data_IF_208901536883
#
_entry.id   IF_208901536883
#
_cell.length_a   1.000
_cell.length_b   1.000
_cell.length_c   1.000
_cell.angle_alpha   90.00
_cell.angle_beta   90.00
_cell.angle_gamma   90.00
#
_symmetry.space_group_name_H-M   'P 1'
#
loop_
_entity.id
_entity.type
_entity.pdbx_description
1 polymer ?
#
# COMPACT_ATOMS: atom_id res chain seq x y z
N UNK A 1 62.96 22.37 11.74
CA UNK A 1 63.16 21.01 10.78
C UNK A 1 61.80 19.98 11.52
N UNK A 2 62.40 19.65 13.13
CA UNK A 2 61.56 18.90 13.73
C UNK A 2 59.99 19.24 13.74
N UNK A 3 59.63 20.76 14.13
CA UNK A 3 58.01 20.97 14.30
C UNK A 3 56.91 20.72 12.95
N UNK A 4 57.96 21.06 11.66
CA UNK A 4 56.97 20.55 10.62
C UNK A 4 57.10 19.41 10.45
N UNK A 5 57.52 18.36 10.77
CA UNK A 5 57.68 16.65 10.49
C UNK A 5 56.32 16.13 11.74
N UNK A 6 56.51 16.75 12.71
CA UNK A 6 55.14 16.44 13.63
C UNK A 6 53.44 17.02 12.72
N UNK A 7 53.35 18.09 12.41
CA UNK A 7 52.48 18.86 11.53
C UNK A 7 52.17 17.47 10.55
N UNK A 8 52.81 17.10 9.59
CA UNK A 8 52.62 16.27 8.84
C UNK A 8 52.40 15.16 9.12
N UNK A 9 52.67 14.21 10.11
CA UNK A 9 52.08 13.06 10.89
C UNK A 9 51.23 13.28 11.61
N UNK A 10 50.42 14.20 12.10
CA UNK A 10 49.56 14.35 12.42
C UNK A 10 48.08 14.78 11.64
N UNK A 11 48.04 15.65 10.32
CA UNK A 11 47.48 15.61 9.25
C UNK A 11 47.39 14.32 8.61
N UNK A 12 48.29 13.42 8.51
CA UNK A 12 47.64 11.92 7.71
C UNK A 12 47.82 11.30 8.51
N UNK A 13 47.71 11.33 9.82
CA UNK A 13 46.36 10.10 11.05
C UNK A 13 45.16 10.57 11.20
N UNK A 14 45.33 11.96 10.67
CA UNK A 14 43.47 12.47 10.62
C UNK A 14 43.09 12.09 9.74
N UNK A 15 43.44 12.20 8.52
CA UNK A 15 43.23 11.84 6.89
C UNK A 15 42.61 10.40 7.12
N UNK A 16 43.45 9.00 7.71
CA UNK A 16 42.86 7.69 7.74
C UNK A 16 42.26 7.73 8.92
N UNK A 17 41.58 8.27 9.88
CA UNK A 17 40.64 7.82 10.75
C UNK A 17 39.06 8.01 10.05
N UNK A 18 38.98 9.00 8.66
CA UNK A 18 37.49 9.20 8.53
C UNK A 18 37.15 8.70 7.37
N UNK A 19 37.97 7.45 6.82
CA UNK A 19 37.62 5.82 5.84
C UNK A 19 37.33 5.03 6.99
N UNK A 20 35.65 5.63 7.68
CA UNK A 20 34.57 4.39 8.22
C UNK A 20 34.54 4.19 6.76
N UNK A 21 34.70 2.65 6.72
CA UNK A 21 34.35 1.41 6.08
C UNK A 21 32.80 1.63 5.59
N UNK A 22 31.84 2.58 4.95
CA UNK A 22 30.64 1.99 4.63
C UNK A 22 30.18 0.30 4.41
N UNK A 23 30.41 -0.08 5.45
CA UNK A 23 29.67 -1.49 5.37
C UNK A 23 28.34 -1.37 4.44
N UNK A 24 28.33 -1.58 3.36
CA UNK A 24 27.58 -1.97 2.46
C UNK A 24 26.48 -3.22 2.74
N UNK A 25 25.35 -2.73 3.71
CA UNK A 25 24.69 -3.49 3.92
C UNK A 25 24.58 -4.75 2.81
N UNK A 26 24.49 -6.29 2.82
CA UNK A 26 23.67 -6.61 1.33
C UNK A 26 22.49 -6.51 0.92
N UNK A 27 22.48 -6.16 -0.27
CA UNK A 27 21.36 -5.40 -0.93
C UNK A 27 19.90 -6.27 -0.87
N UNK A 28 18.98 -6.19 -0.25
CA UNK A 28 17.81 -7.31 0.60
C UNK A 28 17.45 -7.26 -0.87
N UNK A 29 17.50 -9.04 -1.24
CA UNK A 29 16.98 -9.49 -2.61
C UNK A 29 15.53 -9.31 -2.43
N UNK A 30 14.73 -8.53 -3.44
CA UNK A 30 13.25 -8.13 -3.36
C UNK A 30 12.68 -9.14 -4.20
N UNK A 31 13.14 -10.58 -4.33
CA UNK A 31 12.57 -11.72 -4.86
C UNK A 31 12.58 -13.05 -3.93
N UNK A 32 11.66 -13.03 -3.28
CA UNK A 32 11.61 -14.29 -2.03
C UNK A 32 10.89 -15.11 -2.52
N UNK A 33 10.55 -15.84 -3.89
CA UNK A 33 10.40 -16.94 -4.46
C UNK A 33 11.74 -17.47 -4.96
N UNK A 34 12.23 -16.83 -5.00
CA UNK A 34 13.84 -17.54 -5.77
C UNK A 34 14.72 -17.24 -4.26
N UNK A 35 14.38 -16.53 -3.48
CA UNK A 35 15.74 -16.62 -1.95
C UNK A 35 15.08 -17.69 -1.68
N UNK A 36 13.78 -17.80 -0.97
CA UNK A 36 13.20 -19.14 0.14
C UNK A 36 12.65 -20.60 -0.68
N UNK A 37 12.47 -20.35 -1.64
CA UNK A 37 11.95 -21.42 -2.48
C UNK A 37 12.53 -22.17 -3.73
N UNK A 38 13.79 -20.80 -3.90
CA UNK A 38 14.51 -21.65 -4.93
C UNK A 38 13.63 -21.51 -6.67
N UNK A 39 13.02 -21.03 -6.14
CA UNK A 39 12.32 -20.79 -7.88
C UNK A 39 13.28 -19.94 -8.91
N UNK A 40 13.55 -20.21 -9.92
CA UNK A 40 13.85 -19.29 -11.00
C UNK A 40 13.11 -18.31 -11.30
N UNK A 41 13.87 -16.86 -11.93
CA UNK A 41 13.31 -15.72 -12.20
C UNK A 41 12.30 -16.11 -13.57
N UNK A 42 12.57 -17.02 -14.55
CA UNK A 42 11.64 -17.47 -15.53
C UNK A 42 10.19 -17.79 -15.10
N UNK A 43 10.50 -18.48 -14.01
CA UNK A 43 9.39 -19.51 -13.51
C UNK A 43 8.34 -18.17 -13.12
N UNK A 44 8.88 -17.08 -11.83
CA UNK A 44 8.34 -15.88 -11.37
C UNK A 44 8.22 -15.12 -12.84
N UNK A 45 8.55 -14.71 -13.45
CA UNK A 45 8.03 -14.01 -14.34
C UNK A 45 6.84 -14.46 -15.47
N UNK A 46 7.01 -15.74 -15.37
CA UNK A 46 5.73 -16.46 -16.44
C UNK A 46 4.57 -16.11 -15.41
N UNK A 47 4.62 -16.95 -14.05
CA UNK A 47 3.76 -16.41 -13.01
C UNK A 47 2.82 -14.90 -13.16
N UNK A 48 3.71 -13.97 -13.28
CA UNK A 48 3.47 -12.83 -12.79
C UNK A 48 2.73 -12.01 -14.54
N UNK A 49 3.33 -12.55 -15.46
CA UNK A 49 2.53 -12.68 -16.70
C UNK A 49 0.72 -12.95 -16.94
N UNK A 50 1.12 -14.24 -16.35
CA UNK A 50 0.00 -15.19 -16.35
C UNK A 50 -0.95 -14.30 -15.41
N UNK A 51 -0.70 -13.68 -14.70
CA UNK A 51 -1.39 -12.94 -13.45
C UNK A 51 -1.96 -11.72 -14.05
N UNK A 52 -1.06 -11.03 -14.94
CA UNK A 52 -1.54 -9.65 -15.88
C UNK A 52 -2.94 -10.00 -16.71
N UNK A 53 -2.27 -11.15 -17.25
CA UNK A 53 -3.38 -11.72 -18.64
C UNK A 53 -4.98 -12.04 -17.74
N UNK A 54 -4.69 -13.00 -16.27
CA UNK A 54 -6.01 -12.94 -15.89
C UNK A 54 -6.74 -11.65 -15.22
N UNK A 55 -6.06 -10.95 -14.83
CA UNK A 55 -7.03 -9.82 -14.21
C UNK A 55 -6.85 -8.48 -15.30
N UNK A 56 -6.01 -8.31 -16.26
CA UNK A 56 -6.03 -7.81 -17.13
C UNK A 56 -6.50 -7.00 -18.75
N UNK A 57 -6.59 -8.84 -19.11
CA UNK A 57 -6.87 -8.81 -20.56
C UNK A 57 -8.36 -8.33 -20.62
N UNK A 58 -9.05 -7.33 -21.12
CA UNK A 58 -9.78 -6.85 -21.32
C UNK A 58 -11.50 -7.68 -20.91
N UNK A 59 -11.80 -7.60 -19.98
CA UNK A 59 -13.34 -7.69 -19.78
C UNK A 59 -14.34 -7.67 -20.78
N UNK A 60 -15.41 -8.24 -20.73
CA UNK A 60 -16.96 -8.06 -21.03
C UNK A 60 -17.73 -7.34 -19.92
N UNK A 61 -17.67 -6.21 -20.29
CA UNK A 61 -18.90 -5.15 -19.51
C UNK A 61 -20.33 -6.49 -19.50
N UNK A 62 -20.49 -6.46 -20.57
CA UNK A 62 -22.05 -7.40 -20.24
C UNK A 62 -21.93 -8.71 -19.44
N UNK A 63 -20.61 -9.81 -18.85
CA UNK A 63 -20.65 -10.55 -18.41
C UNK A 63 -19.80 -10.62 -17.54
N UNK A 64 -19.70 -9.53 -16.89
CA UNK A 64 -18.66 -9.03 -15.47
C UNK A 64 -18.81 -9.99 -14.50
N UNK A 65 -20.12 -10.22 -14.49
CA UNK A 65 -20.78 -11.23 -13.63
C UNK A 65 -20.93 -12.67 -13.34
N UNK A 66 -20.39 -13.19 -14.37
CA UNK A 66 -20.39 -14.86 -15.52
C UNK A 66 -19.33 -15.44 -14.29
N UNK A 67 -20.05 -16.95 -14.34
CA UNK A 67 -19.58 -17.93 -13.17
C UNK A 67 -18.12 -17.91 -14.32
N UNK A 68 -16.44 -18.25 -13.19
CA UNK A 68 -15.32 -18.29 -13.96
C UNK A 68 -14.61 -16.82 -14.72
N UNK A 69 -15.75 -16.02 -14.54
CA UNK A 69 -15.01 -14.85 -14.86
C UNK A 69 -13.55 -14.30 -14.25
N UNK A 70 -12.80 -13.41 -15.34
CA UNK A 70 -11.28 -13.56 -14.16
C UNK A 70 -11.10 -11.94 -14.39
N UNK A 71 -11.17 -11.23 -15.12
CA UNK A 71 -10.92 -9.78 -15.23
C UNK A 71 -11.33 -8.90 -14.38
N UNK A 72 -10.88 -7.88 -14.00
CA UNK A 72 -11.11 -7.19 -13.26
C UNK A 72 -10.63 -5.22 -14.13
N UNK A 73 -10.61 -5.77 -15.35
CA UNK A 73 -9.94 -4.88 -16.35
C UNK A 73 -11.08 -4.36 -17.48
N UNK A 74 -11.66 -3.27 -17.54
CA UNK A 74 -12.54 -3.27 -18.84
C UNK A 74 -12.44 -1.88 -19.28
N UNK A 75 -12.02 -2.04 -20.63
CA UNK A 75 -12.37 -0.59 -21.33
C UNK A 75 -13.32 -0.08 -22.03
N UNK A 76 -12.84 1.19 -21.42
CA UNK A 76 -14.27 2.40 -21.89
C UNK A 76 -13.84 3.35 -23.17
N UNK A 77 -14.64 2.81 -24.26
CA UNK A 77 -14.41 3.37 -25.94
C UNK A 77 -12.45 3.25 -26.11
N UNK A 78 -12.10 3.94 -26.52
CA UNK A 78 -10.55 3.65 -26.79
C UNK A 78 -9.66 4.58 -26.46
N UNK A 79 -10.13 4.92 -25.44
CA UNK A 79 -9.10 6.33 -24.47
C UNK A 79 -8.98 6.06 -22.98
N UNK A 80 -10.04 5.49 -22.63
CA UNK A 80 -10.51 5.13 -21.05
C UNK A 80 -10.59 3.26 -21.18
N UNK A 81 -10.12 3.30 -19.24
CA UNK A 81 -10.51 1.92 -18.50
C UNK A 81 -10.68 2.16 -17.25
N UNK A 82 -11.87 1.04 -16.79
CA UNK A 82 -11.85 1.04 -15.03
C UNK A 82 -11.24 -0.36 -14.73
N UNK A 83 -10.93 -0.76 -13.26
CA UNK A 83 -11.34 -1.29 -12.73
C UNK A 83 -12.56 -1.88 -12.06
N UNK A 84 -13.04 -2.63 -12.36
CA UNK A 84 -14.88 -2.83 -11.49
C UNK A 84 -14.57 -3.72 -10.73
N UNK A 85 -15.02 -2.95 -9.28
CA UNK A 85 -15.72 -3.98 -8.02
C UNK A 85 -16.64 -4.89 -8.38
N UNK A 86 -16.42 -6.42 -8.89
CA UNK A 86 -17.63 -6.93 -9.43
C UNK A 86 -18.68 -7.36 -8.57
N UNK A 87 -18.05 -7.32 -7.16
CA UNK A 87 -18.75 -7.87 -5.93
C UNK A 87 -19.93 -7.07 -5.83
N UNK A 88 -19.70 -5.44 -5.52
CA UNK A 88 -20.53 -4.24 -5.72
C UNK A 88 -20.85 -3.72 -7.30
N UNK A 89 -20.59 -3.94 -8.22
CA UNK A 89 -20.96 -3.56 -9.54
C UNK A 89 -20.43 -1.99 -9.40
N UNK A 90 -19.50 -0.95 -9.05
CA UNK A 90 -18.96 0.25 -9.33
C UNK A 90 -17.60 -0.23 -9.59
N UNK A 91 -17.04 1.12 -9.86
CA UNK A 91 -15.88 1.37 -9.69
C UNK A 91 -15.17 2.79 -8.68
N UNK A 92 -14.19 2.08 -7.55
CA UNK A 92 -13.69 2.47 -6.75
C UNK A 92 -12.15 3.17 -7.08
N UNK A 93 -12.02 4.24 -6.15
CA UNK A 93 -10.72 5.24 -6.24
C UNK A 93 -9.66 3.70 -5.59
N UNK A 94 -10.23 2.77 -4.92
CA UNK A 94 -9.29 1.57 -4.93
C UNK A 94 -8.46 1.50 -5.97
N UNK A 95 -9.67 0.29 -6.45
CA UNK A 95 -9.10 -0.34 -7.61
C UNK A 95 -8.53 0.04 -8.49
N UNK A 96 -8.97 1.49 -8.91
CA UNK A 96 -8.57 2.60 -10.01
C UNK A 96 -7.06 2.79 -9.57
N UNK A 97 -6.85 3.30 -8.67
CA UNK A 97 -5.11 3.59 -8.35
C UNK A 97 -4.25 1.91 -8.08
N UNK A 98 -4.95 1.11 -7.71
CA UNK A 98 -4.35 -0.46 -7.50
C UNK A 98 -3.70 -0.96 -8.83
N UNK A 99 -4.75 -0.63 -10.15
CA UNK A 99 -4.50 -0.62 -11.14
C UNK A 99 -3.49 0.23 -11.41
N UNK A 100 -3.71 1.66 -11.94
CA UNK A 100 -2.50 2.13 -12.06
C UNK A 100 -0.91 1.62 -11.17
N UNK A 101 -1.06 1.21 -10.36
CA UNK A 101 0.29 1.18 -9.17
C UNK A 101 0.91 -0.21 -9.95
N UNK A 102 -0.20 -1.56 -10.37
CA UNK A 102 -0.15 -2.36 -10.96
C UNK A 102 0.63 -2.13 -12.40
N UNK A 103 -0.18 -1.21 -13.36
CA UNK A 103 -0.20 -1.41 -14.43
C UNK A 103 1.61 -0.53 -14.58
N UNK A 104 1.31 0.19 -13.79
CA UNK A 104 3.21 1.04 -13.83
C UNK A 104 4.42 0.14 -13.21
N UNK A 105 3.79 -0.75 -12.61
CA UNK A 105 4.88 -1.64 -11.83
C UNK A 105 5.47 -2.91 -13.34
N UNK A 106 4.61 -2.76 -14.00
CA UNK A 106 4.60 -4.00 -15.12
C UNK A 106 4.95 -2.98 -16.40
N UNK A 107 5.37 -1.85 -16.48
CA UNK A 107 5.74 -0.86 -17.88
C UNK A 107 4.20 -0.84 -18.74
N UNK A 108 3.02 -1.34 -18.17
CA UNK A 108 1.74 -1.19 -18.73
C UNK A 108 1.21 0.41 -19.39
N UNK A 109 2.03 1.41 -19.91
CA UNK A 109 1.67 2.79 -19.26
C UNK A 109 0.57 3.09 -20.31
N UNK A 110 0.11 2.60 -21.78
CA UNK A 110 -1.34 2.60 -22.07
C UNK A 110 -2.16 2.45 -20.84
N UNK A 111 -2.35 1.40 -20.20
CA UNK A 111 -3.36 1.08 -19.39
C UNK A 111 -3.47 1.97 -18.27
N UNK A 112 -2.25 2.19 -17.81
CA UNK A 112 -2.07 3.25 -16.52
C UNK A 112 -2.73 4.61 -16.83
N UNK A 113 -2.73 5.06 -18.24
CA UNK A 113 -3.21 6.47 -18.73
C UNK A 113 -4.76 6.47 -19.44
N UNK A 114 -5.36 5.09 -19.56
CA UNK A 114 -6.45 5.04 -19.86
C UNK A 114 -7.46 5.00 -17.96
N UNK A 115 -6.41 4.03 -17.05
CA UNK A 115 -7.09 4.24 -16.26
C UNK A 115 -7.20 5.59 -15.27
N UNK A 116 -6.57 6.47 -15.39
CA UNK A 116 -5.65 7.80 -15.02
C UNK A 116 -6.82 8.89 -15.84
N UNK A 117 -6.79 8.63 -16.65
CA UNK A 117 -8.00 9.94 -17.66
C UNK A 117 -9.59 9.52 -17.02
N UNK A 118 -9.31 8.06 -16.85
CA UNK A 118 -11.06 7.83 -16.37
C UNK A 118 -11.60 8.28 -14.99
N UNK A 119 -10.32 8.04 -14.20
CA UNK A 119 -10.24 8.27 -12.85
C UNK A 119 -10.52 10.12 -12.95
N UNK A 120 -10.05 11.17 -13.24
CA UNK A 120 -10.05 12.35 -13.68
C UNK A 120 -11.26 13.26 -13.83
N UNK A 121 -11.61 12.21 -15.24
CA UNK A 121 -12.74 12.69 -15.84
C UNK A 121 -13.76 12.47 -15.18
N UNK A 122 -14.08 11.56 -14.16
CA UNK A 122 -15.53 10.85 -13.76
C UNK A 122 -15.45 10.69 -12.05
N UNK A 123 -14.26 10.61 -11.58
CA UNK A 123 -14.00 10.62 -9.81
C UNK A 123 -13.60 12.24 -9.41
N UNK A 124 -12.77 12.53 -9.95
CA UNK A 124 -12.41 13.81 -9.38
C UNK A 124 -13.47 14.88 -9.04
N UNK A 125 -13.42 15.57 -8.07
CA UNK A 125 -14.47 16.46 -7.71
C UNK A 125 -14.10 17.99 -8.60
N UNK A 126 -14.93 19.19 -8.92
CA UNK A 126 -15.16 20.15 -9.89
C UNK A 126 -13.77 21.46 -8.89
N UNK A 127 -13.51 22.27 -9.60
CA UNK A 127 -12.68 22.70 -9.51
C UNK A 127 -13.21 24.16 -8.19
N UNK A 128 -14.77 24.11 -8.03
CA UNK A 128 -15.12 25.19 -7.74
C UNK A 128 -15.85 24.34 -6.59
N UNK A 129 -15.56 23.34 -6.42
CA UNK A 129 -16.20 22.04 -5.24
C UNK A 129 -15.03 22.37 -4.03
N UNK A 130 -15.81 22.30 -2.64
CA UNK A 130 -14.94 22.55 -1.34
C UNK A 130 -13.85 21.17 -1.56
N UNK A 131 -14.08 19.77 -1.92
CA UNK A 131 -13.78 18.75 -2.28
C UNK A 131 -12.56 18.81 -3.38
N UNK A 132 -12.70 20.39 -4.54
CA UNK A 132 -11.44 20.24 -5.20
C UNK A 132 -9.69 19.54 -4.92
N UNK A 133 -9.15 18.51 -5.77
CA UNK A 133 -8.39 17.76 -5.42
C UNK A 133 -8.76 16.23 -4.81
N UNK A 134 -9.73 16.25 -4.12
CA UNK A 134 -10.16 14.86 -3.87
C UNK A 134 -10.88 14.04 -4.97
N UNK A 135 -11.04 12.71 -5.13
CA UNK A 135 -11.54 11.95 -5.84
C UNK A 135 -13.05 11.26 -5.63
N UNK A 136 -14.08 11.12 -5.66
CA UNK A 136 -15.45 10.98 -5.39
C UNK A 136 -14.94 9.15 -5.29
N UNK A 137 -15.05 8.70 -3.82
CA UNK A 137 -14.75 7.23 -4.18
C UNK A 137 -15.50 5.76 -4.18
N UNK A 138 -16.58 6.49 -5.15
CA UNK A 138 -17.02 5.44 -5.46
C UNK A 138 -18.05 5.71 -6.44
N UNK A 139 -18.13 5.49 -8.18
CA UNK A 139 -18.87 5.92 -9.23
C UNK A 139 -19.35 4.62 -10.00
N UNK A 140 -20.73 4.52 -10.37
CA UNK A 140 -21.27 3.33 -11.19
C UNK A 140 -20.61 3.00 -12.10
N UNK A 141 -20.64 2.00 -13.28
CA UNK A 141 -19.75 1.91 -14.07
C UNK A 141 -19.90 2.94 -15.44
N UNK A 142 -20.93 3.85 -15.90
CA UNK A 142 -21.67 5.10 -16.51
C UNK A 142 -20.42 6.26 -16.24
N UNK A 143 -19.88 6.05 -14.96
CA UNK A 143 -18.74 7.51 -14.51
C UNK A 143 -20.09 8.40 -13.40
N UNK A 144 -20.83 7.97 -13.61
CA UNK A 144 -22.05 8.60 -12.00
C UNK A 144 -21.35 8.81 -11.03
N UNK A 145 -20.93 9.64 -10.09
CA UNK A 145 -20.35 9.73 -8.64
C UNK A 145 -21.53 8.80 -8.14
N UNK A 146 -21.46 7.89 -7.13
CA UNK A 146 -22.44 7.72 -5.89
C UNK A 146 -21.87 7.81 -4.33
N UNK A 147 -20.74 7.88 -4.06
CA UNK A 147 -20.15 8.39 -3.12
C UNK A 147 -20.15 10.03 -2.93
N UNK A 148 -20.03 10.21 -1.59
CA UNK A 148 -20.57 11.44 -0.87
C UNK A 148 -19.01 12.22 -0.45
N UNK A 149 -17.73 11.46 -0.76
CA UNK A 149 -16.76 12.00 0.29
C UNK A 149 -15.61 10.91 -1.16
N UNK A 150 -14.37 10.83 -0.18
CA UNK A 150 -13.24 10.80 -1.36
C UNK A 150 -13.13 8.77 -0.16
N UNK A 151 -12.22 8.16 -0.50
CA UNK A 151 -11.45 7.10 0.71
C UNK A 151 -10.01 7.59 0.24
N UNK A 152 -9.32 8.12 1.44
CA UNK A 152 -8.11 8.76 1.26
C UNK A 152 -6.68 7.76 0.77
N UNK A 153 -6.56 6.47 1.12
CA UNK A 153 -6.17 5.70 0.56
C UNK A 153 -6.22 5.78 -1.13
N UNK A 154 -7.54 5.89 -1.62
CA UNK A 154 -7.14 6.30 -3.18
C UNK A 154 -5.95 7.37 -3.80
N UNK A 155 -6.17 8.39 -2.99
CA UNK A 155 -5.27 9.72 -3.01
C UNK A 155 -4.21 9.30 -2.77
N UNK A 156 -3.87 8.52 -1.86
CA UNK A 156 -2.18 8.37 -1.42
C UNK A 156 -1.55 7.69 -2.50
N UNK A 157 -2.08 6.43 -3.18
CA UNK A 157 -1.69 5.49 -4.39
C UNK A 157 -1.70 6.27 -5.93
N UNK A 158 -2.35 7.02 -5.89
CA UNK A 158 -3.06 8.00 -7.16
C UNK A 158 -1.63 8.63 -7.03
N UNK A 159 -1.06 9.79 -6.30
CA UNK A 159 0.00 10.60 -6.06
C UNK A 159 1.02 9.95 -5.70
N UNK A 160 0.84 8.79 -5.49
CA UNK A 160 2.47 7.87 -5.29
C UNK A 160 2.56 7.29 -6.56
N UNK A 161 1.90 6.81 -7.09
CA UNK A 161 2.13 5.98 -8.77
C UNK A 161 1.85 7.42 -9.71
N UNK A 162 1.82 8.53 -9.81
CA UNK A 162 1.76 9.54 -10.76
C UNK A 162 3.47 10.00 -10.33
N UNK A 163 4.14 10.07 -9.17
CA UNK A 163 5.13 10.60 -9.30
C UNK A 163 6.44 8.82 -9.78
N UNK A 164 5.60 8.09 -9.13
CA UNK A 164 6.52 7.06 -9.75
C UNK A 164 7.04 6.86 -11.34
N UNK A 165 5.40 7.34 -11.98
CA UNK A 165 5.27 6.95 -13.32
C UNK A 165 6.10 8.61 -13.59
N UNK A 166 6.37 9.74 -13.79
CA UNK A 166 7.15 10.71 -13.45
C UNK A 166 8.27 10.19 -13.79
N UNK A 167 9.06 9.37 -12.76
CA UNK A 167 10.70 8.80 -12.12
C UNK A 167 11.02 8.04 -13.63
N UNK A 168 9.59 7.09 -13.94
CA UNK A 168 10.03 5.67 -14.54
C UNK A 168 10.02 5.36 -16.29
N UNK A 169 8.89 6.60 -16.72
CA UNK A 169 8.82 6.98 -17.55
C UNK A 169 9.38 8.41 -18.43
N UNK A 170 9.84 9.14 -17.65
CA UNK A 170 10.78 10.33 -17.69
C UNK A 170 9.51 11.95 -18.03
N UNK A 171 8.34 11.26 -17.84
CA UNK A 171 7.40 12.48 -18.31
C UNK A 171 7.11 13.28 -17.02
N UNK A 172 7.01 14.44 -17.09
CA UNK A 172 7.31 15.77 -16.25
C UNK A 172 5.51 15.72 -16.05
N UNK A 173 4.99 15.62 -16.40
CA UNK A 173 3.35 16.32 -16.59
C UNK A 173 2.72 15.02 -15.27
N UNK A 174 3.42 13.71 -14.83
CA UNK A 174 2.70 13.28 -13.86
C UNK A 174 3.34 13.82 -12.32
N UNK A 175 4.42 14.58 -12.47
CA UNK A 175 4.54 15.27 -11.29
C UNK A 175 4.33 16.23 -10.80
N UNK A 176 3.99 17.02 -12.08
CA UNK A 176 3.42 17.85 -11.92
C UNK A 176 1.67 17.71 -11.38
N UNK A 177 0.76 16.73 -12.12
CA UNK A 177 -0.19 16.31 -12.02
C UNK A 177 -0.09 15.60 -9.96
N UNK A 178 0.98 15.63 -9.53
CA UNK A 178 0.87 14.63 -8.70
C UNK A 178 0.75 16.03 -7.70
N UNK A 179 1.71 17.14 -7.99
CA UNK A 179 2.06 18.47 -6.60
C UNK A 179 0.88 19.07 -7.02
N UNK A 180 0.29 19.12 -8.40
CA UNK A 180 -1.18 19.82 -8.41
C UNK A 180 -2.16 19.50 -7.13
N UNK A 181 -2.22 18.11 -6.77
CA UNK A 181 -3.11 17.15 -5.96
C UNK A 181 -2.34 17.71 -4.62
N UNK A 182 -1.67 17.22 -3.93
CA UNK A 182 -0.91 17.49 -3.02
C UNK A 182 -1.13 18.74 -2.07
N UNK A 183 -1.28 20.12 -3.10
CA UNK A 183 -1.53 21.85 -2.79
C UNK A 183 -2.65 21.45 -2.06
N UNK A 184 -3.97 20.65 -3.16
CA UNK A 184 -5.17 21.20 -2.73
C UNK A 184 -5.42 20.07 -1.65
N UNK A 185 -4.85 18.85 -1.73
CA UNK A 185 -5.39 17.98 -0.61
C UNK A 185 -4.70 18.64 0.86
N UNK A 186 -3.84 19.64 0.86
CA UNK A 186 -2.99 20.25 1.59
C UNK A 186 -3.30 21.60 2.39
N UNK A 187 -4.43 22.29 1.65
CA UNK A 187 -5.02 23.27 1.59
C UNK A 187 -6.30 23.96 1.86
N UNK A 188 -7.14 22.96 2.71
CA UNK A 188 -8.40 22.69 2.75
C UNK A 188 -8.99 23.80 4.31
N UNK A 189 -10.34 24.45 4.08
CA UNK A 189 -10.48 25.23 5.32
C UNK A 189 -11.35 24.86 5.64
N UNK A 190 -11.18 23.71 6.26
CA UNK A 190 -11.90 22.50 7.30
C UNK A 190 -13.32 23.49 8.10
N UNK A 191 -12.79 23.96 8.96
CA UNK A 191 -13.67 24.79 9.90
C UNK A 191 -15.00 25.66 9.26
N UNK A 192 -14.57 25.64 7.62
CA UNK A 192 -15.25 26.90 6.73
C UNK A 192 -15.94 26.12 6.05
N UNK A 193 -15.77 24.84 5.54
CA UNK A 193 -16.27 24.61 4.20
C UNK A 193 -16.86 22.96 4.90
N UNK A 194 -16.61 22.28 5.91
CA UNK A 194 -16.45 21.38 6.43
C UNK A 194 -15.22 19.82 5.89
N UNK A 195 -14.70 20.69 5.04
CA UNK A 195 -13.41 19.38 4.28
C UNK A 195 -12.09 20.03 5.01
N UNK A 196 -11.44 19.03 5.33
CA UNK A 196 -10.03 19.24 5.87
C UNK A 196 -9.31 18.69 5.10
N UNK A 197 -7.71 18.89 5.52
CA UNK A 197 -6.79 18.29 4.94
C UNK A 197 -6.59 16.46 4.81
N UNK A 198 -6.14 15.95 3.78
CA UNK A 198 -6.43 14.78 3.76
C UNK A 198 -5.06 13.94 5.17
N UNK A 199 -4.49 14.78 5.55
CA UNK A 199 -3.86 14.55 7.10
C UNK A 199 -3.66 15.62 7.71
N UNK A 200 -3.84 15.12 8.80
CA UNK A 200 -4.30 16.10 10.65
C UNK A 200 -2.85 16.86 10.48
N UNK A 201 -3.25 18.35 10.43
CA UNK A 201 -1.42 18.70 10.52
C UNK A 201 -1.06 19.14 12.02
N UNK A 202 -1.63 18.37 13.12
CA UNK A 202 -1.03 18.41 14.71
C UNK A 202 -0.56 16.96 14.35
N UNK A 203 -1.23 16.02 14.12
CA UNK A 203 -1.07 14.68 13.86
C UNK A 203 0.38 14.04 13.04
N UNK A 204 0.10 14.24 11.84
CA UNK A 204 0.84 14.08 10.86
C UNK A 204 -0.27 12.98 10.45
N UNK A 205 -0.85 12.43 10.79
CA UNK A 205 -1.18 10.99 10.11
C UNK A 205 -2.65 11.34 9.18
N UNK A 206 -2.86 10.24 8.19
CA UNK A 206 -3.85 10.14 7.63
C UNK A 206 -5.49 10.34 8.32
N UNK A 207 -6.40 10.92 7.71
CA UNK A 207 -7.40 10.85 7.95
C UNK A 207 -8.62 10.20 7.26
N UNK A 208 -9.61 9.06 8.18
CA UNK A 208 -9.94 8.26 7.54
C UNK A 208 -10.77 9.01 6.07
N UNK A 209 -11.64 9.91 6.32
CA UNK A 209 -12.52 10.93 5.47
C UNK A 209 -11.92 12.57 6.13
N UNK A 210 -11.82 12.91 5.28
CA UNK A 210 -11.61 14.75 5.53
C UNK A 210 -12.53 15.46 5.43
N UNK A 211 -13.90 14.94 6.19
CA UNK A 211 -14.75 15.08 6.82
C UNK A 211 -15.15 16.09 8.32
N UNK A 212 -16.55 16.96 8.38
CA UNK A 212 -16.83 17.06 9.70
C UNK A 212 -16.79 16.31 10.81
N UNK A 213 -17.03 15.41 9.74
CA UNK A 213 -17.60 14.03 10.74
C UNK A 213 -17.00 12.99 11.65
N UNK A 214 -15.78 12.30 10.07
CA UNK A 214 -14.85 11.40 10.93
C UNK A 214 -13.60 11.52 10.25
N UNK A 215 -12.82 12.69 10.06
CA UNK A 215 -11.39 13.46 10.20
C UNK A 215 -10.42 13.58 11.14
N UNK A 216 -11.07 12.71 12.41
CA UNK A 216 -10.24 12.87 13.94
C UNK A 216 -9.95 11.48 14.01
N UNK A 217 -10.09 10.71 13.21
CA UNK A 217 -9.25 9.09 13.32
C UNK A 217 -9.07 8.39 11.88
N UNK A 218 -8.35 7.19 11.85
CA UNK A 218 -7.76 6.64 10.91
C UNK A 218 -8.04 5.26 11.07
N UNK A 219 -7.82 4.92 9.62
CA UNK A 219 -7.83 3.39 8.98
C UNK A 219 -6.09 3.06 8.97
N UNK A 220 -5.58 1.88 9.87
CA UNK A 220 -4.46 1.60 9.89
C UNK A 220 -4.17 1.46 8.40
N UNK A 221 -4.25 0.58 7.78
CA UNK A 221 -4.41 0.17 6.37
C UNK A 221 -3.88 1.61 5.37
N UNK A 222 -4.43 2.86 5.73
CA UNK A 222 -4.21 3.99 5.15
C UNK A 222 -2.62 4.43 5.41
N UNK A 223 -1.75 3.88 6.46
CA UNK A 223 -0.31 4.27 6.54
C UNK A 223 -0.08 3.39 5.94
N UNK A 224 0.58 4.20 4.69
CA UNK A 224 1.73 3.78 3.82
C UNK A 224 3.00 4.98 3.93
N UNK A 225 4.29 4.38 4.78
CA UNK A 225 5.25 5.41 5.23
C UNK A 225 6.21 5.27 3.87
N UNK A 226 6.18 4.15 3.13
CA UNK A 226 7.45 4.46 2.36
C UNK A 226 7.24 5.10 1.12
N UNK A 227 5.82 5.16 0.60
CA UNK A 227 5.07 6.28 -0.12
C UNK A 227 5.33 7.84 0.08
N UNK A 228 5.04 8.00 1.70
CA UNK A 228 5.44 9.42 2.23
C UNK A 228 6.93 9.73 2.20
N UNK A 229 7.72 8.54 2.28
CA UNK A 229 9.17 8.97 1.89
C UNK A 229 9.55 9.21 0.97
N UNK A 230 8.75 8.85 -0.37
CA UNK A 230 8.86 9.00 -1.63
C UNK A 230 8.23 10.42 -1.98
N UNK A 231 7.01 10.55 -1.26
CA UNK A 231 6.49 12.17 -1.63
C UNK A 231 7.05 13.17 -0.95
N UNK A 232 8.43 12.97 0.67
CA UNK A 232 9.31 13.86 0.97
C UNK A 232 10.49 13.81 0.42
N UNK A 233 10.57 13.15 -0.78
CA UNK A 233 11.85 13.23 -1.59
C UNK A 233 11.68 14.32 -2.93
N UNK A 234 10.03 13.85 -3.56
CA UNK A 234 9.64 14.23 -4.89
C UNK A 234 8.53 15.35 -4.76
N UNK A 235 8.12 15.95 -3.49
CA UNK A 235 6.82 16.95 -4.03
C UNK A 235 7.76 18.34 -3.87
N UNK A 236 7.22 19.27 -4.73
CA UNK A 236 7.58 20.49 -4.82
C UNK A 236 7.54 20.90 -3.40
N UNK A 237 6.94 20.70 -2.12
CA UNK A 237 6.41 21.77 -1.07
C UNK A 237 6.17 21.09 -0.27
N UNK A 238 6.47 21.12 0.87
CA UNK A 238 6.06 20.12 2.24
C UNK A 238 6.73 19.31 2.86
N UNK A 239 7.84 18.93 2.16
CA UNK A 239 9.07 18.12 2.46
C UNK A 239 8.92 17.38 4.00
N UNK A 240 9.26 18.44 4.93
CA UNK A 240 9.68 18.06 6.23
C UNK A 240 7.80 17.76 6.58
N UNK A 241 7.13 18.56 6.61
CA UNK A 241 5.89 17.55 6.58
C UNK A 241 5.57 16.19 6.11
N UNK A 242 5.29 15.82 5.07
CA UNK A 242 5.60 14.30 4.41
C UNK A 242 6.52 13.36 5.13
N UNK A 243 8.40 14.06 5.96
CA UNK A 243 9.01 12.92 6.38
C UNK A 243 8.62 12.47 7.58
N UNK A 244 7.91 13.67 8.41
CA UNK A 244 6.94 13.51 9.55
C UNK A 244 5.32 12.67 10.03
N UNK A 245 5.05 12.38 8.62
CA UNK A 245 3.63 11.85 7.91
C UNK A 245 4.84 10.51 8.33
N UNK A 246 5.74 10.08 7.09
CA UNK A 246 5.95 9.09 7.57
C UNK A 246 6.25 7.97 8.33
N UNK A 247 6.85 8.82 9.61
CA UNK A 247 7.48 8.69 10.77
C UNK A 247 6.15 8.44 11.87
N UNK A 248 5.17 8.90 11.33
CA UNK A 248 3.55 8.99 12.08
C UNK A 248 3.13 7.66 11.63
N UNK A 249 2.90 7.74 10.45
CA UNK A 249 2.48 6.56 10.03
C UNK A 249 3.32 5.19 10.37
N UNK A 250 4.67 4.70 10.14
CA UNK A 250 5.41 4.03 10.83
C UNK A 250 4.84 3.23 12.82
N UNK A 251 4.69 4.69 13.97
CA UNK A 251 4.57 4.47 14.96
C UNK A 251 3.24 4.54 14.68
N UNK A 252 1.80 4.77 13.77
CA UNK A 252 0.74 4.38 14.36
C UNK A 252 0.30 2.79 13.70
N UNK A 253 1.35 2.33 12.78
CA UNK A 253 1.29 0.97 12.59
C UNK A 253 1.30 -0.01 14.11
N UNK A 254 2.43 0.25 14.18
CA UNK A 254 2.87 -0.30 15.94
C UNK A 254 1.71 0.00 16.98
N UNK A 255 1.67 1.37 17.01
CA UNK A 255 0.63 1.25 18.57
C UNK A 255 -0.84 0.93 18.08
N UNK A 256 -1.73 0.76 16.96
CA UNK A 256 -2.71 0.12 16.87
C UNK A 256 -3.01 -1.36 16.57
N UNK A 257 -1.54 -1.99 16.46
CA UNK A 257 -1.09 -3.72 16.73
C UNK A 257 -1.92 -4.06 18.30
N UNK A 258 -2.56 -5.17 18.34
CA UNK A 258 -2.41 -5.79 19.49
C UNK A 258 -1.11 -6.58 19.72
N UNK A 259 -0.83 -5.92 21.04
CA UNK A 259 0.74 -7.04 21.48
C UNK A 259 0.78 -8.30 21.63
N UNK A 260 -0.29 -9.04 21.43
CA UNK A 260 -0.41 -10.30 21.62
C UNK A 260 -0.77 -11.17 20.65
N UNK A 261 -1.67 -10.59 19.69
CA UNK A 261 -2.01 -11.41 18.44
C UNK A 261 -1.61 -10.82 17.28
N UNK A 262 -0.90 -10.29 17.33
CA UNK A 262 -0.31 -9.06 16.50
C UNK A 262 -1.67 -8.47 15.12
N UNK A 263 -2.73 -8.44 15.24
CA UNK A 263 -3.84 -8.28 14.76
C UNK A 263 -3.60 -6.84 14.91
N UNK A 264 -4.52 -6.03 13.68
CA UNK A 264 -4.89 -4.77 13.22
C UNK A 264 -6.09 -4.04 13.74
N UNK A 265 -6.70 -3.07 14.04
CA UNK A 265 -8.02 -2.71 13.94
C UNK A 265 -8.53 -2.55 12.60
N UNK A 266 -9.60 -2.54 12.14
CA UNK A 266 -9.91 -1.71 10.72
C UNK A 266 -10.23 -0.58 10.83
N UNK A 267 -10.47 0.32 12.12
CA UNK A 267 -10.27 1.72 12.74
C UNK A 267 -9.55 1.66 13.65
N UNK A 268 -8.93 3.23 13.90
CA UNK A 268 -7.73 3.48 15.33
C UNK A 268 -8.39 5.06 14.87
N UNK A 269 -7.91 5.51 16.66
CA UNK A 269 -7.90 6.44 17.16
C UNK A 269 -5.91 7.14 16.59
N UNK A 270 -6.56 8.21 16.62
CA UNK A 270 -4.61 8.71 16.18
C UNK A 270 -3.83 8.45 17.52
N UNK A 271 -4.30 7.74 18.29
CA UNK A 271 -3.59 7.49 19.46
C UNK A 271 -3.31 5.82 19.21
N UNK A 272 -3.89 5.52 18.65
CA UNK A 272 -3.74 4.29 17.76
C UNK A 272 -4.82 3.04 18.59
N UNK A 273 -5.58 3.47 19.54
CA UNK A 273 -6.56 2.75 20.10
C UNK A 273 -7.53 2.46 19.61
N UNK A 274 -7.91 1.18 19.28
CA UNK A 274 -9.02 0.21 18.19
C UNK A 274 -10.20 1.44 18.25
N UNK A 275 -10.87 1.86 17.28
CA UNK A 275 -11.88 2.69 17.19
C UNK A 275 -13.32 2.06 16.94
N UNK A 276 -14.15 1.63 17.58
CA UNK A 276 -15.71 1.43 17.18
C UNK A 276 -16.62 2.49 16.64
N UNK A 277 -16.91 2.39 15.66
CA UNK A 277 -17.46 3.75 15.07
C UNK A 277 -18.86 3.38 15.24
N UNK A 278 -19.41 4.24 16.09
CA UNK A 278 -21.15 3.99 16.27
C UNK A 278 -21.74 4.03 14.86
N UNK A 279 -23.58 3.20 15.00
CA UNK A 279 -24.31 2.61 14.23
C UNK A 279 -23.80 2.86 12.67
N UNK A 280 -22.37 2.01 12.69
CA UNK A 280 -21.82 1.30 11.81
C UNK A 280 -22.37 -0.09 11.27
N UNK A 281 -22.34 -0.72 10.04
CA UNK A 281 -22.85 -1.62 9.68
C UNK A 281 -22.39 -2.85 10.58
N UNK A 282 -20.97 -3.25 11.09
CA UNK A 282 -20.14 -3.94 11.01
C UNK A 282 -19.01 -3.13 12.11
N UNK A 283 -19.08 -3.99 13.36
CA UNK A 283 -17.48 -3.51 14.44
C UNK A 283 -16.50 -2.92 13.83
N UNK A 284 -16.02 -1.58 13.63
CA UNK A 284 -14.78 -1.49 13.15
C UNK A 284 -13.74 -1.21 13.90
N UNK A 285 -13.66 -1.97 15.06
CA UNK A 285 -12.64 -2.22 16.13
C UNK A 285 -11.94 -3.83 16.11
N UNK A 286 -12.34 -4.15 15.03
CA UNK A 286 -11.76 -5.84 14.57
C UNK A 286 -10.89 -6.23 13.84
N UNK A 287 -10.27 -6.83 13.70
CA UNK A 287 -9.11 -6.94 12.37
C UNK A 287 -10.55 -8.03 11.27
N UNK A 288 -10.48 -7.39 9.90
CA UNK A 288 -11.31 -7.63 9.05
C UNK A 288 -11.04 -6.99 8.09
N UNK A 289 -11.63 -6.73 6.67
CA UNK A 289 -11.95 -6.29 5.84
C UNK A 289 -10.13 -5.46 5.27
N UNK A 290 -9.93 -3.84 5.60
CA UNK A 290 -8.94 -3.25 5.11
C UNK A 290 -7.73 -3.51 6.11
N UNK A 291 -8.03 -3.49 7.21
CA UNK A 291 -6.82 -4.03 7.98
C UNK A 291 -5.87 -5.51 7.65
N UNK A 292 -6.79 -6.46 6.76
CA UNK A 292 -5.11 -7.14 5.98
C UNK A 292 -4.28 -6.36 5.39
N UNK A 293 -4.43 -5.49 5.21
CA UNK A 293 -3.54 -4.63 4.11
C UNK A 293 -2.23 -3.70 5.18
N UNK A 294 -2.53 -3.85 6.31
CA UNK A 294 -1.39 -3.56 7.08
C UNK A 294 -0.05 -4.59 7.09
N UNK A 295 -0.15 -5.93 7.36
CA UNK A 295 0.71 -6.42 6.91
C UNK A 295 1.35 -6.23 5.55
N UNK A 296 1.21 -6.05 3.90
CA UNK A 296 1.77 -5.85 3.29
C UNK A 296 2.28 -4.23 3.88
N UNK A 297 2.05 -3.04 4.18
CA UNK A 297 2.32 -1.70 4.07
C UNK A 297 3.67 -2.21 5.02
N UNK A 298 3.46 -2.50 6.00
CA UNK A 298 4.73 -2.77 7.01
C UNK A 298 6.11 -3.79 5.96
N UNK A 299 5.41 -4.94 5.45
CA UNK A 299 6.54 -5.26 5.00
C UNK A 299 7.26 -4.54 3.76
N UNK A 300 6.35 -3.84 2.61
CA UNK A 300 6.74 -3.30 1.34
C UNK A 300 8.15 -1.97 2.90
N UNK A 301 7.20 -1.79 3.53
CA UNK A 301 8.02 -0.37 3.90
C UNK A 301 9.76 -0.82 4.64
N UNK A 302 9.61 -2.66 5.30
CA UNK A 302 10.69 -3.11 5.93
C UNK A 302 11.86 -2.87 4.86
N UNK A 303 11.39 -3.26 3.84
CA UNK A 303 12.27 -3.83 2.57
C UNK A 303 12.77 -2.57 2.03
N UNK A 304 11.56 -1.73 1.33
CA UNK A 304 12.05 -0.51 0.60
C UNK A 304 12.96 0.76 1.20
N UNK A 305 12.71 0.90 2.61
CA UNK A 305 13.27 1.91 3.22
C UNK A 305 14.61 1.35 4.30
N UNK A 306 14.35 0.46 4.99
CA UNK A 306 14.92 -0.17 5.48
C UNK A 306 14.88 0.58 7.14
N UNK A 307 13.67 1.07 7.48
CA UNK A 307 13.49 2.61 8.67
C UNK A 307 12.70 1.43 9.65
N UNK A 308 12.62 1.59 10.81
CA UNK A 308 12.11 0.89 11.59
C UNK A 308 11.95 -0.77 11.61
N UNK A 309 13.09 -1.68 11.10
CA UNK A 309 13.33 -2.73 11.10
C UNK A 309 13.45 -3.77 12.03
N UNK A 310 13.41 -3.31 13.38
CA UNK A 310 13.27 -4.21 14.66
C UNK A 310 11.73 -3.95 15.18
N UNK A 311 11.02 -2.88 15.34
CA UNK A 311 9.40 -2.99 15.61
C UNK A 311 8.86 -3.93 13.65
N UNK A 312 9.03 -3.79 12.91
CA UNK A 312 8.47 -4.06 12.08
C UNK A 312 8.59 -6.24 12.09
N UNK A 313 9.85 -5.91 12.71
CA UNK A 313 9.75 -7.52 12.60
C UNK A 313 9.22 -8.06 13.89
N UNK A 314 9.48 -7.44 14.96
CA UNK A 314 8.53 -7.76 16.11
C UNK A 314 6.63 -8.04 15.86
N UNK A 315 5.96 -6.64 14.99
CA UNK A 315 4.91 -6.69 14.38
C UNK A 315 4.55 -7.99 13.21
N UNK A 316 5.09 -8.47 12.88
CA UNK A 316 5.40 -9.37 11.92
C UNK A 316 5.15 -10.92 12.24
N UNK A 317 6.34 -11.08 12.94
CA UNK A 317 6.49 -12.24 14.02
C UNK A 317 5.31 -12.34 14.83
N UNK A 318 4.44 -11.62 15.56
CA UNK A 318 3.17 -11.89 15.58
C UNK A 318 2.37 -12.40 15.00
N UNK A 319 2.04 -11.21 14.23
CA UNK A 319 1.09 -11.46 12.92
C UNK A 319 0.73 -13.13 12.44
N UNK A 320 2.36 -13.15 11.98
CA UNK A 320 2.42 -14.34 11.16
C UNK A 320 2.39 -15.36 11.97
N UNK A 321 3.04 -15.85 13.14
CA UNK A 321 2.52 -16.75 14.09
C UNK A 321 0.65 -17.09 14.87
N UNK A 322 0.35 -15.59 14.67
CA UNK A 322 -1.52 -15.86 15.08
C UNK A 322 -1.71 -17.01 14.08
N UNK A 323 -1.87 -16.59 12.64
CA UNK A 323 -2.30 -16.84 11.85
C UNK A 323 -1.96 -18.48 11.83
N UNK A 324 -0.41 -18.28 11.63
CA UNK A 324 -0.09 -20.23 11.89
C UNK A 324 -0.47 -21.10 12.65
N UNK A 325 -1.01 -20.13 14.29
CA UNK A 325 -2.07 -21.02 15.09
C UNK A 325 -3.56 -21.59 14.94
N UNK A 326 -3.48 -20.23 13.92
CA UNK A 326 -5.15 -20.38 13.39
C UNK A 326 -5.34 -21.36 12.01
N UNK A 327 -3.89 -22.25 11.98
CA UNK A 327 -4.08 -22.94 10.85
C UNK A 327 -5.13 -22.59 9.67
N UNK A 328 -4.80 -21.08 9.06
CA UNK A 328 -5.23 -20.62 8.57
C UNK A 328 -6.69 -20.78 7.80
N UNK A 329 -7.35 -20.61 8.87
CA UNK A 329 -8.72 -21.17 8.69
C UNK A 329 -9.40 -19.91 8.71
N UNK A 330 -8.89 -18.86 9.18
CA UNK A 330 -10.41 -17.87 10.04
C UNK A 330 -9.58 -16.32 9.20
N UNK A 331 -10.38 -15.53 8.98
CA UNK A 331 -10.19 -13.95 8.04
C UNK A 331 -10.37 -13.03 8.73
N UNK A 332 -11.28 -12.90 10.28
CA UNK A 332 -12.08 -11.98 10.76
C UNK A 332 -11.54 -12.18 12.23
N UNK A 333 -11.24 -11.56 12.91
CA UNK A 333 -11.15 -11.68 14.45
C UNK A 333 -11.40 -10.12 15.40
N UNK A 334 -11.52 -10.62 16.71
CA UNK A 334 -11.04 -9.64 17.52
C UNK A 334 -9.95 -9.08 18.12
N UNK A 335 -9.43 -8.45 18.12
CA UNK A 335 -7.88 -8.12 18.12
C UNK A 335 -7.52 -9.20 19.41
N UNK A 336 -8.23 -9.45 20.07
CA UNK A 336 -7.64 -10.50 21.35
C UNK A 336 -7.74 -12.19 20.95
N UNK A 337 -7.90 -12.13 19.61
CA UNK A 337 -8.22 -13.80 18.53
C UNK A 337 -9.45 -14.25 19.06
N UNK A 338 -10.25 -13.95 19.79
CA UNK A 338 -12.13 -14.44 19.98
C UNK A 338 -12.08 -14.06 18.42
N UNK A 339 -13.48 -14.62 18.62
CA UNK A 339 -14.59 -14.50 17.75
C UNK A 339 -14.30 -14.82 16.20
N UNK A 340 -13.32 -15.63 15.71
CA UNK A 340 -13.17 -16.00 14.37
C UNK A 340 -14.53 -16.25 13.29
N UNK A 341 -14.27 -15.21 12.03
CA UNK A 341 -15.22 -15.53 11.08
C UNK A 341 -14.46 -15.66 9.82
N UNK A 342 -15.41 -15.39 8.71
CA UNK A 342 -14.79 -15.65 7.19
C UNK A 342 -13.86 -16.49 7.53
N UNK A 343 -13.32 -16.71 5.98
CA UNK A 343 -12.31 -17.31 5.82
C UNK A 343 -10.68 -17.16 5.37
N UNK A 344 -9.81 -17.67 5.39
CA UNK A 344 -8.48 -16.70 4.98
C UNK A 344 -8.18 -16.86 3.52
N UNK A 345 -8.42 -15.15 3.45
CA UNK A 345 -8.51 -15.26 1.72
C UNK A 345 -6.76 -14.96 1.05
N UNK A 346 -7.44 -15.07 -0.46
CA UNK A 346 -5.84 -15.13 -1.36
C UNK A 346 -5.37 -13.53 -0.98
N UNK A 347 -6.01 -12.45 -0.75
CA UNK A 347 -5.61 -11.51 -0.43
C UNK A 347 -5.38 -11.25 0.26
N UNK A 348 -5.25 -11.95 2.12
CA UNK A 348 -4.94 -12.27 3.12
C UNK A 348 -3.32 -13.14 2.98
N UNK A 349 -3.61 -14.34 2.34
CA UNK A 349 -2.02 -15.21 1.81
C UNK A 349 -1.14 -13.77 1.32
N UNK A 350 -1.87 -13.03 0.38
CA UNK A 350 -0.15 -12.03 -0.24
C UNK A 350 -0.02 -11.26 0.82
N UNK A 351 -0.87 -10.53 1.23
CA UNK A 351 -0.39 -9.27 2.23
C UNK A 351 0.30 -10.11 3.62
N UNK A 352 0.25 -11.28 4.06
CA UNK A 352 0.92 -11.52 4.83
C UNK A 352 2.10 -11.81 4.34
N UNK A 353 2.02 -12.73 3.04
CA UNK A 353 3.62 -12.90 2.36
C UNK A 353 4.75 -11.56 1.96
N UNK A 354 3.70 -10.43 1.97
CA UNK A 354 5.12 -9.77 2.01
C UNK A 354 5.28 -8.79 3.25
N UNK A 355 4.37 -9.16 4.27
CA UNK A 355 4.49 -9.06 5.71
C UNK A 355 6.23 -9.90 6.24
N UNK A 356 6.37 -10.92 5.55
CA UNK A 356 7.10 -11.94 5.68
C UNK A 356 8.66 -11.22 5.44
N UNK A 357 8.55 -10.40 4.63
CA UNK A 357 10.43 -9.70 4.60
C UNK A 357 10.43 -9.02 5.71
N UNK A 358 9.76 -9.32 6.78
CA UNK A 358 10.43 -8.30 8.02
C UNK A 358 10.91 -9.82 8.84
N UNK A 359 11.00 -10.83 8.07
CA UNK A 359 11.36 -11.94 8.96
C UNK A 359 12.54 -13.12 8.12
N UNK A 360 12.03 -12.59 6.64
CA UNK A 360 12.85 -13.42 5.59
C UNK A 360 14.74 -13.20 5.83
N UNK A 361 14.96 -12.32 6.49
CA UNK A 361 16.75 -11.64 6.84
C UNK A 361 16.75 -12.03 8.28
N UNK A 362 15.97 -12.51 9.05
CA UNK A 362 16.05 -12.73 10.51
C UNK A 362 17.53 -13.48 10.51
N UNK A 363 18.31 -13.38 11.81
CA UNK A 363 19.45 -14.61 12.21
C UNK A 363 18.73 -15.37 12.93
N UNK A 364 17.22 -15.71 12.91
CA UNK A 364 17.03 -16.31 13.53
C UNK A 364 15.89 -17.58 12.74
N UNK A 365 16.29 -18.84 12.77
CA UNK A 365 15.66 -19.87 12.06
C UNK A 365 14.39 -20.01 12.07
N UNK A 366 13.84 -19.60 13.23
CA UNK A 366 12.34 -19.90 13.16
C UNK A 366 11.71 -18.84 12.47
N UNK A 367 11.82 -17.62 11.96
CA UNK A 367 11.49 -16.25 11.92
C UNK A 367 11.52 -16.72 9.97
N UNK A 368 12.81 -17.32 9.83
CA UNK A 368 13.26 -17.77 8.15
C UNK A 368 12.36 -18.83 7.78
N UNK A 369 12.32 -19.84 8.64
CA UNK A 369 10.73 -21.41 8.25
C UNK A 369 9.76 -20.03 8.43
N UNK A 370 9.09 -19.62 9.15
CA UNK A 370 7.87 -18.87 9.21
C UNK A 370 7.80 -18.10 7.40
N UNK A 371 8.38 -17.04 7.72
CA UNK A 371 8.69 -16.12 6.12
C UNK A 371 8.64 -17.08 4.75
N UNK A 372 9.37 -18.29 5.11
CA UNK A 372 9.11 -19.22 3.85
C UNK A 372 8.08 -20.44 3.73
N UNK A 373 7.09 -20.13 4.20
CA UNK A 373 5.95 -20.97 5.15
C UNK A 373 4.71 -20.29 4.02
N UNK A 374 4.69 -18.88 4.49
CA UNK A 374 3.83 -17.61 3.42
C UNK A 374 4.23 -17.48 2.59
N UNK A 375 5.44 -17.54 2.12
CA UNK A 375 5.88 -17.22 0.77
C UNK A 375 5.44 -18.32 0.02
N UNK A 376 5.81 -19.91 0.38
CA UNK A 376 5.46 -20.36 -0.37
C UNK A 376 3.84 -20.76 -0.08
N UNK A 377 2.77 -20.61 0.78
CA UNK A 377 1.56 -20.18 0.48
C UNK A 377 1.07 -19.43 -0.40
N UNK A 378 1.60 -17.97 -0.78
CA UNK A 378 1.48 -17.39 -1.75
C UNK A 378 1.71 -18.18 -3.19
N UNK A 379 2.96 -18.63 -3.16
CA UNK A 379 3.12 -19.15 -4.90
C UNK A 379 2.15 -20.69 -5.07
N UNK A 380 1.33 -20.97 -3.95
CA UNK A 380 0.24 -22.28 -4.28
C UNK A 380 -1.07 -21.77 -4.53
N UNK A 381 -1.69 -20.31 -3.71
CA UNK A 381 -2.87 -20.14 -3.90
C UNK A 381 -2.98 -19.75 -5.42
N UNK A 382 -4.33 -20.51 -6.18
CA UNK A 382 -5.05 -19.64 -7.44
C UNK A 382 -5.03 -18.49 -6.98
N UNK A 383 -5.13 -17.64 -7.91
CA UNK A 383 -6.00 -16.30 -8.33
C UNK A 383 -7.47 -16.48 -8.55
N UNK A 384 -8.43 -15.61 -7.65
CA UNK A 384 -9.62 -15.82 -7.30
C UNK A 384 -10.20 -15.64 -8.94
N UNK A 385 -11.33 -16.39 -8.76
CA UNK A 385 -12.23 -15.87 -10.18
C UNK A 385 -13.42 -15.58 -9.63
N UNK A 386 -14.17 -15.36 -10.47
CA UNK A 386 -16.00 -15.06 -10.53
C UNK A 386 -16.42 -13.77 -9.16
N UNK A 387 -17.94 -13.45 -9.08
CA UNK A 387 -18.28 -12.26 -8.47
C UNK A 387 -17.19 -11.54 -7.37
N UNK A 388 -16.31 -12.45 -6.69
CA UNK A 388 -15.51 -11.87 -5.26
C UNK A 388 -14.24 -11.85 -5.68
N UNK A 389 -13.60 -11.77 -7.36
CA UNK A 389 -12.48 -11.88 -7.04
C UNK A 389 -11.89 -10.45 -7.81
N UNK A 390 -12.50 -9.23 -7.41
CA UNK A 390 -12.09 -7.48 -7.33
C UNK A 390 -10.81 -7.55 -6.44
N UNK A 391 -11.74 -7.36 -4.86
CA UNK A 391 -10.97 -6.79 -3.73
C UNK A 391 -9.16 -8.14 -3.50
N UNK A 392 -9.58 -8.96 -3.06
CA UNK A 392 -8.99 -9.75 -3.08
C UNK A 392 -7.95 -10.20 -3.96
N UNK A 393 -8.16 -10.06 -4.98
CA UNK A 393 -7.68 -10.59 -6.67
C UNK A 393 -6.22 -9.14 -6.39
N UNK A 394 -6.98 -8.06 -6.13
CA UNK A 394 -6.17 -6.49 -6.58
C UNK A 394 -4.74 -6.62 -5.25
N UNK A 395 -5.16 -6.77 -3.91
CA UNK A 395 -4.24 -7.37 -3.25
C UNK A 395 -3.61 -8.29 -3.19
N UNK A 396 -4.30 -9.55 -3.74
CA UNK A 396 -3.24 -10.59 -4.19
C UNK A 396 -1.59 -10.10 -5.43
N UNK A 397 -2.02 -9.75 -6.39
CA UNK A 397 -1.09 -9.26 -7.27
C UNK A 397 -0.76 -8.40 -6.93
N UNK A 398 -0.95 -7.01 -5.98
CA UNK A 398 0.31 -5.97 -5.63
C UNK A 398 1.05 -7.07 -4.62
N UNK A 399 0.58 -7.53 -3.84
CA UNK A 399 1.38 -8.85 -3.22
C UNK A 399 2.73 -9.82 -3.94
N UNK A 400 1.95 -10.31 -5.16
CA UNK A 400 2.60 -11.01 -5.76
C UNK A 400 3.84 -10.13 -6.57
N UNK A 401 3.58 -8.66 -6.86
CA UNK A 401 4.12 -7.96 -7.78
C UNK A 401 5.38 -7.74 -6.10
N UNK A 402 5.11 -7.65 -4.99
CA UNK A 402 6.20 -7.28 -4.05
C UNK A 402 7.37 -8.19 -3.21
N UNK A 403 6.31 -9.78 -3.36
CA UNK A 403 6.77 -10.63 -3.59
C UNK A 403 8.32 -11.36 -4.33
N UNK A 404 7.70 -11.26 -5.62
CA UNK A 404 8.51 -11.47 -6.77
C UNK A 404 9.91 -10.57 -7.12
N UNK A 405 9.62 -9.39 -6.47
CA UNK A 405 10.76 -8.27 -7.20
C UNK A 405 10.32 -7.33 -8.57
N UNK A 406 8.92 -7.29 -8.40
CA UNK A 406 8.94 -6.66 -9.67
C UNK A 406 8.09 -5.58 -9.11
N UNK A 407 8.19 -5.12 -8.06
CA UNK A 407 7.59 -3.74 -7.44
C UNK A 407 9.12 -3.32 -6.61
N UNK A 408 9.26 -1.84 -7.19
CA UNK A 408 10.14 -0.83 -7.36
C UNK A 408 9.58 0.40 -6.81
N UNK A 409 10.15 1.05 -6.34
CA UNK A 409 10.43 2.81 -5.99
C UNK A 409 11.10 3.19 -7.01
N UNK A 410 10.85 3.59 -8.20
CA UNK A 410 12.30 4.04 -9.48
C UNK A 410 12.60 5.12 -8.91
#
# INVERSE_FOLDING_TARGET
MKKEFILLVLVTLLLTACQQKQQIEPSISTNLFSTLLGKSQAEVDARIDSLWAHFFTPGDLSRYEADGEKSVYYEVGDSMGIIVDTGSNDVRTEGMSYGMMISLQLDKREVFDKLWRWAKTYMAYPEDSPWSGYFCWQCGLDGKQIGTSNASDGEIYFVTALFMAANKWGEPRYAKEANDILRKLSSKDGPKTGVYNLFDDSTRLVTFVPNEEVHWYSDPSYCLPAFLDLWADKADANNDFWREAADKARWLLKASQDSVTGLFPDYCLFDGKPYRRPNFAYNTDRYQYDAIRCAMNVGMDYYLTGKAKEDQRLMMRRLLQFFKNDGFRHGQFNLDGSEPTDGYTEGMAGANAVGAFALAYSDNEEDIALAREYVQRLWDVQPPIGKWRYYVGMVYFLSMLHVSGHFSIP
#
